data_IF_360303392558
#
_entry.id   IF_360303392558
#
_cell.length_a   1.000
_cell.length_b   1.000
_cell.length_c   1.000
_cell.angle_alpha   90.00
_cell.angle_beta   90.00
_cell.angle_gamma   90.00
#
_symmetry.space_group_name_H-M   'P 1'
#
loop_
_entity.id
_entity.type
_entity.pdbx_description
1 polymer ?
#
# COMPACT_ATOMS: atom_id res chain seq x y z
N UNK A 1 19.70 46.70 13.94
CA UNK A 1 18.43 45.68 14.29
C UNK A 1 18.79 44.37 14.04
N UNK A 2 19.30 44.28 15.41
CA UNK A 2 19.39 42.35 16.12
C UNK A 2 17.83 42.09 16.13
N UNK A 3 18.07 40.51 15.88
CA UNK A 3 17.42 39.70 17.13
C UNK A 3 17.59 38.15 16.38
N UNK A 4 18.20 37.41 17.28
CA UNK A 4 18.33 36.15 17.36
C UNK A 4 17.30 35.86 18.43
N UNK A 5 16.88 34.73 18.06
CA UNK A 5 15.90 33.81 18.94
C UNK A 5 16.71 32.99 19.72
N UNK A 6 16.23 32.46 20.96
CA UNK A 6 16.64 31.95 21.90
C UNK A 6 16.04 31.31 22.37
N UNK A 7 16.47 29.26 22.63
CA UNK A 7 15.43 28.59 22.93
C UNK A 7 15.94 28.25 24.52
N UNK A 8 14.61 28.29 25.21
CA UNK A 8 15.09 28.38 26.57
C UNK A 8 14.14 26.59 26.95
N UNK A 9 15.35 26.46 27.95
CA UNK A 9 15.21 24.93 28.46
C UNK A 9 14.19 25.46 29.97
N UNK A 10 13.36 24.57 30.24
CA UNK A 10 12.43 24.89 31.29
C UNK A 10 12.94 23.17 32.20
N UNK A 11 13.43 23.73 32.95
CA UNK A 11 13.69 22.62 34.31
C UNK A 11 12.36 22.80 34.97
N UNK A 12 11.88 21.28 35.45
CA UNK A 12 10.83 20.68 36.82
C UNK A 12 11.56 21.01 37.88
N UNK A 13 11.02 21.41 38.76
CA UNK A 13 11.37 21.17 40.05
C UNK A 13 9.86 20.97 40.94
N UNK A 14 10.52 19.77 41.68
CA UNK A 14 9.84 18.87 42.75
C UNK A 14 9.19 19.65 44.15
N UNK A 15 8.52 19.41 44.50
CA UNK A 15 7.49 20.32 45.58
C UNK A 15 6.43 19.05 46.49
N UNK A 16 7.71 18.58 47.71
CA UNK A 16 6.67 17.63 48.32
C UNK A 16 5.58 17.82 49.36
N UNK A 17 4.31 17.90 49.36
CA UNK A 17 3.42 18.42 50.57
C UNK A 17 3.21 16.81 51.22
N UNK A 18 3.12 16.94 52.64
CA UNK A 18 2.85 16.11 53.15
C UNK A 18 1.20 15.97 53.51
N UNK A 19 1.08 14.96 54.07
CA UNK A 19 -0.54 14.33 54.51
C UNK A 19 -0.76 15.41 55.37
N UNK A 20 -2.54 15.54 55.75
CA UNK A 20 -3.42 15.39 56.94
C UNK A 20 -4.74 14.55 56.99
N UNK A 21 -4.75 14.15 57.70
CA UNK A 21 -6.06 12.76 57.58
C UNK A 21 -7.10 13.75 58.41
N UNK A 22 -8.33 13.73 58.00
CA UNK A 22 -9.24 13.80 59.02
C UNK A 22 -10.43 12.36 58.66
N UNK A 23 -10.66 12.02 59.81
CA UNK A 23 -11.50 10.98 60.20
C UNK A 23 -13.36 11.15 60.02
N UNK A 24 -13.78 10.60 59.07
CA UNK A 24 -15.41 10.88 59.20
C UNK A 24 -15.98 9.65 59.80
N UNK A 25 -16.52 9.61 60.79
CA UNK A 25 -17.39 8.46 61.24
C UNK A 25 -18.95 8.40 60.43
N UNK A 26 -18.99 7.98 59.59
CA UNK A 26 -20.58 7.60 59.18
C UNK A 26 -21.29 6.41 59.94
N UNK A 27 -22.01 6.34 61.22
CA UNK A 27 -23.20 5.32 61.00
C UNK A 27 -24.10 5.42 60.10
N UNK A 28 -24.17 4.23 59.09
CA UNK A 28 -25.04 3.91 58.57
C UNK A 28 -25.91 2.44 59.02
N UNK A 29 -26.97 2.38 59.05
CA UNK A 29 -28.05 1.38 59.20
C UNK A 29 -27.97 0.39 58.23
N UNK A 30 -27.96 -0.96 58.61
CA UNK A 30 -28.22 -2.08 57.13
C UNK A 30 -29.40 -2.10 56.58
N UNK A 31 -29.43 -2.01 55.46
CA UNK A 31 -30.75 -2.46 54.91
C UNK A 31 -30.56 -4.34 54.26
N UNK A 32 -30.64 -4.99 54.09
CA UNK A 32 -30.95 -6.18 53.90
C UNK A 32 -30.76 -5.49 51.53
N UNK A 33 -29.50 -5.72 51.26
CA UNK A 33 -29.58 -5.68 49.76
C UNK A 33 -30.12 -6.73 49.18
N UNK A 34 -31.06 -6.82 48.67
CA UNK A 34 -31.59 -7.46 47.28
C UNK A 34 -30.11 -8.01 46.33
N UNK A 35 -29.79 -8.76 46.46
CA UNK A 35 -28.88 -8.78 45.67
C UNK A 35 -29.90 -9.08 43.87
N UNK A 36 -29.05 -7.66 42.87
CA UNK A 36 -29.16 -8.13 41.78
C UNK A 36 -29.27 -9.21 40.86
N UNK A 37 -29.75 -10.23 40.48
CA UNK A 37 -29.41 -10.69 39.60
C UNK A 37 -27.54 -10.71 38.56
N UNK A 38 -26.82 -11.58 38.85
CA UNK A 38 -25.79 -11.30 37.81
C UNK A 38 -26.48 -10.79 36.74
N UNK A 39 -25.83 -10.12 36.05
CA UNK A 39 -25.58 -9.68 34.54
C UNK A 39 -25.26 -10.95 33.67
N UNK A 40 -26.19 -11.51 33.02
CA UNK A 40 -25.87 -13.10 32.60
C UNK A 40 -24.91 -12.35 31.68
N UNK A 41 -23.53 -13.08 31.51
CA UNK A 41 -22.40 -12.72 30.55
C UNK A 41 -23.20 -13.03 29.04
N UNK A 42 -22.92 -12.36 28.38
CA UNK A 42 -23.37 -12.10 26.91
C UNK A 42 -22.84 -13.51 26.53
N UNK A 43 -23.88 -14.20 25.23
CA UNK A 43 -23.64 -15.22 24.90
C UNK A 43 -22.72 -15.86 24.72
N UNK A 44 -21.73 -16.81 24.63
CA UNK A 44 -20.41 -17.38 24.26
C UNK A 44 -20.60 -16.91 22.74
N UNK A 45 -21.97 -17.58 21.67
CA UNK A 45 -21.57 -17.18 20.27
C UNK A 45 -21.50 -15.77 20.29
N UNK A 46 -22.31 -14.99 20.44
CA UNK A 46 -22.34 -13.49 20.56
C UNK A 46 -20.97 -13.05 20.61
N UNK A 47 -20.16 -13.22 21.55
CA UNK A 47 -18.49 -13.10 21.78
C UNK A 47 -17.68 -13.45 20.66
N UNK A 48 -18.28 -14.76 20.52
CA UNK A 48 -17.37 -15.39 19.10
C UNK A 48 -17.77 -14.59 17.59
N UNK A 49 -18.99 -14.21 17.52
CA UNK A 49 -19.36 -13.24 16.32
C UNK A 49 -18.72 -12.12 16.54
N UNK A 50 -18.34 -11.29 17.73
CA UNK A 50 -18.06 -9.75 17.56
C UNK A 50 -16.57 -10.32 17.76
N UNK A 51 -16.06 -11.35 17.97
CA UNK A 51 -14.46 -11.27 17.97
C UNK A 51 -14.14 -11.66 16.56
N UNK A 52 -14.98 -12.21 15.83
CA UNK A 52 -14.35 -12.63 14.37
C UNK A 52 -15.20 -11.38 13.56
N UNK A 53 -16.38 -10.33 13.60
CA UNK A 53 -16.08 -9.16 13.08
C UNK A 53 -15.23 -8.29 13.35
N UNK A 54 -14.32 -8.23 14.56
CA UNK A 54 -13.19 -7.62 15.01
C UNK A 54 -11.87 -8.03 13.97
N UNK A 55 -11.51 -8.79 13.93
CA UNK A 55 -10.48 -9.48 13.07
C UNK A 55 -10.99 -9.31 11.47
N UNK A 56 -12.30 -9.31 10.81
CA UNK A 56 -12.70 -9.28 9.11
C UNK A 56 -12.73 -7.79 9.15
N UNK A 57 -12.40 -7.08 9.98
CA UNK A 57 -12.71 -5.25 9.81
C UNK A 57 -10.86 -4.87 10.31
N UNK A 58 -10.53 -5.50 10.88
CA UNK A 58 -8.96 -5.16 12.08
C UNK A 58 -7.88 -5.96 11.12
N UNK A 59 -7.31 -5.49 10.21
CA UNK A 59 -6.06 -6.20 9.34
C UNK A 59 -5.14 -6.42 10.55
N UNK A 60 -4.44 -7.31 10.69
CA UNK A 60 -3.62 -8.11 11.17
C UNK A 60 -2.09 -6.94 11.47
N UNK A 61 -1.46 -7.01 12.61
CA UNK A 61 -0.23 -6.69 12.89
C UNK A 61 0.90 -6.61 11.79
N UNK A 62 0.57 -8.26 11.67
CA UNK A 62 1.99 -8.55 10.07
C UNK A 62 1.27 -8.19 8.94
N UNK A 63 0.01 -7.88 8.85
CA UNK A 63 -0.08 -7.47 7.54
C UNK A 63 0.13 -6.02 7.06
N UNK A 64 -0.36 -5.21 8.52
CA UNK A 64 0.23 -3.99 8.47
C UNK A 64 1.40 -3.76 7.57
N UNK A 65 2.55 -4.23 8.76
CA UNK A 65 4.26 -4.23 9.08
C UNK A 65 4.35 -4.39 7.19
N UNK A 66 3.75 -5.84 6.60
CA UNK A 66 3.96 -6.21 5.22
C UNK A 66 3.81 -5.60 4.28
N UNK A 67 2.99 -4.74 4.66
CA UNK A 67 2.01 -3.83 3.25
C UNK A 67 2.61 -2.15 3.80
N UNK A 68 3.28 -2.24 4.67
CA UNK A 68 4.24 -0.91 4.97
C UNK A 68 5.52 -0.95 4.12
N UNK A 69 5.94 -2.75 3.93
CA UNK A 69 7.68 -2.94 3.63
C UNK A 69 7.36 -3.40 1.64
N UNK A 70 5.97 -3.16 1.69
CA UNK A 70 6.12 -3.68 -0.02
C UNK A 70 5.98 -2.19 -0.55
N UNK A 71 5.20 -0.95 0.12
CA UNK A 71 5.10 0.19 -0.48
C UNK A 71 6.79 0.88 -0.52
N UNK A 72 8.00 0.33 0.66
CA UNK A 72 9.19 0.81 0.16
C UNK A 72 9.60 -0.15 -0.77
N UNK A 73 9.15 -1.43 -1.11
CA UNK A 73 10.21 -1.88 -1.89
C UNK A 73 9.92 -1.70 -3.19
N UNK A 74 8.54 -1.02 -3.52
CA UNK A 74 8.00 -0.76 -4.36
C UNK A 74 8.44 0.72 -5.31
N UNK A 75 8.66 1.33 -4.20
CA UNK A 75 9.70 2.88 -4.29
C UNK A 75 10.81 2.14 -4.95
N UNK A 76 11.68 1.62 -4.45
CA UNK A 76 13.52 0.94 -4.49
C UNK A 76 13.12 0.38 -5.81
N UNK A 77 11.79 -0.43 -6.24
CA UNK A 77 11.93 -1.30 -7.77
C UNK A 77 11.66 -0.16 -8.95
N UNK A 78 11.25 1.29 -8.59
CA UNK A 78 10.73 1.91 -9.32
C UNK A 78 12.42 2.78 -9.93
N UNK A 79 13.02 2.84 -8.84
CA UNK A 79 14.56 3.51 -8.87
C UNK A 79 15.29 2.70 -9.55
N UNK A 80 15.38 1.33 -9.14
CA UNK A 80 16.13 0.03 -10.10
C UNK A 80 15.86 0.46 -11.32
N UNK A 81 14.46 0.08 -11.88
CA UNK A 81 14.11 0.22 -13.57
C UNK A 81 14.66 1.58 -13.71
N UNK A 82 14.37 2.50 -13.53
CA UNK A 82 15.20 4.00 -13.84
C UNK A 82 16.72 3.92 -14.30
N UNK A 83 17.36 3.40 -13.35
CA UNK A 83 18.86 2.48 -13.57
C UNK A 83 19.35 1.90 -14.15
N UNK A 84 18.41 1.00 -14.80
CA UNK A 84 18.28 0.26 -15.87
C UNK A 84 18.59 0.63 -16.94
N UNK A 85 17.60 1.23 -17.00
CA UNK A 85 17.68 2.53 -18.34
C UNK A 85 18.11 3.18 -18.64
N UNK A 86 19.15 3.88 -17.43
CA UNK A 86 20.33 5.05 -17.62
C UNK A 86 21.56 3.83 -18.27
N UNK A 87 21.84 2.79 -17.26
CA UNK A 87 23.01 1.46 -17.99
C UNK A 87 22.81 1.15 -19.00
N UNK A 88 21.31 0.99 -19.80
CA UNK A 88 21.04 0.58 -20.80
C UNK A 88 21.91 1.66 -22.16
N UNK A 89 21.59 2.86 -22.15
CA UNK A 89 21.78 4.21 -22.30
C UNK A 89 23.48 4.46 -22.28
N UNK A 90 24.12 4.35 -21.80
CA UNK A 90 25.62 4.54 -21.50
C UNK A 90 26.31 2.78 -21.82
N UNK A 91 25.49 1.85 -21.69
CA UNK A 91 26.41 0.46 -22.68
C UNK A 91 26.11 0.68 -24.20
N UNK A 92 24.82 1.32 -24.82
CA UNK A 92 25.06 1.78 -25.96
C UNK A 92 26.14 2.95 -26.55
N UNK A 93 26.27 3.72 -25.32
CA UNK A 93 27.17 4.78 -26.10
C UNK A 93 28.59 4.04 -26.13
N UNK A 94 28.73 3.42 -25.29
CA UNK A 94 30.06 2.78 -24.91
C UNK A 94 30.39 2.08 -26.23
N UNK A 95 29.35 1.36 -26.61
CA UNK A 95 29.76 0.34 -27.77
C UNK A 95 29.85 0.88 -29.21
N UNK A 96 29.15 2.23 -29.53
CA UNK A 96 29.62 3.02 -30.25
C UNK A 96 30.67 3.42 -30.36
N UNK A 97 30.90 3.95 -29.17
CA UNK A 97 32.45 4.59 -29.22
C UNK A 97 33.22 3.65 -29.35
N UNK A 98 33.46 2.39 -28.81
CA UNK A 98 34.23 1.26 -29.00
C UNK A 98 34.47 0.75 -30.59
N UNK A 99 32.80 1.04 -31.39
CA UNK A 99 33.12 0.51 -32.98
C UNK A 99 33.91 1.65 -33.78
N UNK A 100 33.78 2.67 -33.20
CA UNK A 100 34.53 4.41 -33.72
C UNK A 100 36.01 4.11 -33.55
N UNK A 101 35.95 3.49 -31.85
CA UNK A 101 37.79 3.93 -32.59
C UNK A 101 38.44 2.32 -32.76
N UNK A 102 37.56 0.86 -32.93
CA UNK A 102 37.97 -0.14 -33.36
C UNK A 102 38.72 0.75 -35.23
N UNK A 103 37.79 1.30 -35.65
CA UNK A 103 38.10 1.71 -37.20
C UNK A 103 38.89 2.66 -37.17
N UNK A 104 39.27 3.72 -36.02
CA UNK A 104 40.26 4.62 -36.06
C UNK A 104 41.68 3.95 -35.96
N UNK A 105 41.48 2.79 -35.12
CA UNK A 105 42.79 2.29 -34.69
C UNK A 105 43.08 1.62 -35.73
N UNK A 106 42.24 1.24 -36.79
CA UNK A 106 42.66 0.01 -38.32
C UNK A 106 43.08 1.14 -38.63
N UNK A 107 42.22 2.20 -39.28
CA UNK A 107 42.76 3.19 -40.22
C UNK A 107 44.31 3.62 -40.04
N UNK A 108 44.43 4.58 -38.90
CA UNK A 108 45.76 4.72 -38.12
C UNK A 108 47.10 3.67 -39.01
N UNK A 109 46.88 2.56 -38.36
CA UNK A 109 47.68 1.27 -38.51
C UNK A 109 48.10 1.45 -40.07
N UNK A 110 47.22 0.54 -41.09
CA UNK A 110 46.82 1.09 -42.64
C UNK A 110 47.71 2.14 -43.11
N UNK A 111 47.64 3.40 -42.42
CA UNK A 111 48.06 4.71 -42.77
C UNK A 111 49.81 4.49 -42.84
N UNK A 112 49.99 4.04 -41.04
CA UNK A 112 51.17 4.27 -40.58
C UNK A 112 51.95 2.97 -41.51
N UNK A 113 51.30 2.18 -42.08
CA UNK A 113 52.32 0.94 -43.20
C UNK A 113 52.40 1.69 -43.96
N UNK A 114 51.48 2.34 -44.89
CA UNK A 114 51.56 3.07 -45.73
C UNK A 114 52.91 3.64 -46.13
N UNK A 115 52.96 4.99 -44.88
CA UNK A 115 54.17 5.32 -44.88
C UNK A 115 55.38 4.52 -44.67
N UNK A 116 55.44 3.65 -44.47
CA UNK A 116 56.67 2.90 -43.81
C UNK A 116 57.03 2.27 -45.43
N UNK A 117 56.51 1.95 -46.03
CA UNK A 117 56.21 1.31 -47.40
C UNK A 117 56.93 2.37 -47.95
N UNK A 118 56.20 3.41 -48.21
CA UNK A 118 56.79 4.92 -49.08
C UNK A 118 58.13 5.70 -48.27
N UNK A 119 58.76 5.32 -47.06
CA UNK A 119 59.87 5.94 -46.75
C UNK A 119 60.72 4.45 -47.17
N UNK A 120 60.80 3.00 -47.22
CA UNK A 120 60.95 2.08 -47.83
C UNK A 120 61.41 2.22 -49.35
N UNK A 121 60.60 2.30 -50.23
CA UNK A 121 60.42 2.84 -51.21
C UNK A 121 61.27 4.00 -51.53
N UNK A 122 61.52 4.87 -50.86
CA UNK A 122 62.40 6.15 -51.08
C UNK A 122 63.92 6.04 -51.17
N UNK A 123 64.27 5.11 -50.08
CA UNK A 123 65.89 4.79 -49.59
C UNK A 123 66.07 3.57 -50.78
N UNK A 124 65.11 2.63 -50.98
CA UNK A 124 65.66 2.36 -52.55
C UNK A 124 66.25 2.99 -53.99
N UNK A 125 65.30 3.80 -53.73
CA UNK A 125 65.63 4.47 -55.27
C UNK A 125 66.90 5.94 -54.60
N UNK A 126 66.82 6.21 -53.73
CA UNK A 126 67.96 6.91 -53.35
C UNK A 126 69.20 5.92 -53.60
N UNK A 127 69.74 4.44 -52.61
CA UNK A 127 70.73 3.53 -53.53
C UNK A 127 70.73 3.53 -54.92
N UNK A 128 69.71 3.61 -56.20
CA UNK A 128 69.70 3.15 -57.22
C UNK A 128 70.61 4.46 -57.99
N UNK A 129 69.79 5.59 -57.65
CA UNK A 129 70.17 6.78 -58.26
C UNK A 129 72.02 7.26 -58.03
N UNK A 130 72.15 6.93 -56.67
CA UNK A 130 73.09 7.59 -56.46
C UNK A 130 74.50 6.16 -56.97
N UNK A 131 74.22 4.99 -57.44
CA UNK A 131 74.98 4.13 -58.04
C UNK A 131 74.98 4.51 -59.51
N UNK A 132 74.24 4.97 -60.36
CA UNK A 132 73.77 5.61 -61.45
C UNK A 132 75.41 6.22 -62.05
N UNK A 133 75.73 5.63 -63.01
CA UNK A 133 76.86 5.96 -64.06
C UNK A 133 76.10 6.35 -65.64
N UNK A 134 76.11 7.96 -65.83
CA UNK A 134 77.24 9.24 -65.61
C UNK A 134 76.31 9.42 -64.00
N UNK A 135 77.11 10.15 -63.17
CA UNK A 135 76.77 10.76 -61.99
C UNK A 135 75.49 12.03 -62.45
N UNK A 136 74.29 11.56 -61.68
CA UNK A 136 73.60 12.87 -61.39
C UNK A 136 73.41 13.27 -60.04
N UNK A 137 73.91 14.80 -59.60
CA UNK A 137 73.92 15.27 -58.36
C UNK A 137 72.39 15.77 -58.10
N UNK A 138 71.87 16.29 -59.30
CA UNK A 138 70.52 16.53 -58.97
C UNK A 138 69.31 15.84 -58.52
N UNK A 139 69.64 14.90 -59.17
CA UNK A 139 68.83 13.20 -58.88
C UNK A 139 69.21 12.51 -57.43
N UNK A 140 70.43 12.93 -56.91
CA UNK A 140 70.75 12.26 -55.65
C UNK A 140 69.90 13.14 -54.97
N UNK A 141 70.21 14.44 -54.71
CA UNK A 141 69.81 15.49 -53.80
C UNK A 141 67.98 15.98 -53.71
N UNK A 142 67.49 14.98 -55.00
CA UNK A 142 66.27 14.84 -55.51
C UNK A 142 65.08 13.91 -53.97
N UNK A 143 66.27 12.71 -54.35
CA UNK A 143 66.48 11.87 -53.72
C UNK A 143 66.50 11.57 -52.22
N UNK A 144 67.52 11.94 -51.54
CA UNK A 144 67.58 12.56 -50.67
C UNK A 144 66.77 13.47 -49.64
N UNK A 145 66.07 14.59 -50.43
CA UNK A 145 64.74 15.14 -50.01
C UNK A 145 63.31 14.15 -49.52
N UNK A 146 63.39 13.02 -50.74
CA UNK A 146 61.89 12.45 -50.52
C UNK A 146 62.32 11.51 -49.39
N UNK A 147 63.41 11.21 -49.20
CA UNK A 147 63.94 10.05 -47.90
C UNK A 147 63.51 10.97 -46.77
N UNK A 148 64.15 12.18 -46.46
CA UNK A 148 63.66 12.98 -45.41
C UNK A 148 62.18 13.37 -45.36
N UNK A 149 61.77 13.82 -46.48
CA UNK A 149 60.11 14.16 -46.55
C UNK A 149 59.55 12.49 -46.26
N UNK A 150 59.34 11.38 -46.31
CA UNK A 150 58.42 10.49 -46.15
C UNK A 150 58.72 9.68 -44.62
N UNK A 151 60.14 9.64 -44.40
CA UNK A 151 60.57 9.80 -43.03
C UNK A 151 60.04 10.32 -42.31
N UNK A 152 59.58 11.97 -42.02
CA UNK A 152 58.76 12.95 -41.47
C UNK A 152 57.23 12.33 -41.36
N UNK A 153 56.86 12.34 -42.45
CA UNK A 153 55.34 11.42 -42.76
C UNK A 153 55.09 9.69 -41.72
N UNK A 154 56.44 9.14 -41.93
CA UNK A 154 56.68 7.91 -41.15
C UNK A 154 56.33 8.00 -39.74
N UNK A 155 57.36 8.91 -39.13
CA UNK A 155 57.53 9.28 -38.14
C UNK A 155 55.95 10.01 -37.32
N UNK A 156 55.31 10.47 -38.00
CA UNK A 156 54.10 11.39 -37.62
C UNK A 156 52.96 10.37 -37.65
N UNK A 157 52.83 9.25 -39.05
CA UNK A 157 51.77 8.36 -38.26
C UNK A 157 52.08 7.79 -37.82
N UNK A 158 53.21 7.14 -37.13
CA UNK A 158 53.20 6.38 -35.87
C UNK A 158 53.25 6.90 -34.83
N UNK A 159 53.37 8.03 -34.34
CA UNK A 159 52.22 9.06 -33.38
C UNK A 159 50.85 8.92 -33.40
N UNK A 160 50.29 9.04 -34.68
CA UNK A 160 49.17 8.96 -35.29
C UNK A 160 48.34 7.86 -34.46
N UNK A 161 49.07 6.14 -34.89
CA UNK A 161 48.47 4.85 -34.61
C UNK A 161 48.76 4.34 -33.15
N UNK A 162 49.74 4.99 -32.42
CA UNK A 162 49.72 4.90 -30.83
C UNK A 162 48.68 6.00 -30.25
N UNK A 163 48.35 6.91 -30.54
CA UNK A 163 47.24 7.58 -29.98
C UNK A 163 45.64 6.93 -30.19
N UNK A 164 45.62 6.66 -31.46
CA UNK A 164 44.64 5.69 -31.93
C UNK A 164 44.76 4.13 -31.02
N UNK A 165 45.80 3.43 -31.25
CA UNK A 165 45.95 2.57 -30.36
C UNK A 165 45.57 2.40 -28.58
N UNK A 166 45.70 3.64 -28.28
CA UNK A 166 45.84 4.41 -26.86
C UNK A 166 43.98 4.65 -26.48
N UNK A 167 43.78 5.06 -27.70
CA UNK A 167 42.02 5.77 -27.83
C UNK A 167 41.33 4.13 -27.62
N UNK A 168 41.88 3.51 -28.12
CA UNK A 168 40.76 1.84 -28.57
C UNK A 168 40.95 0.83 -27.14
N UNK A 169 42.21 0.97 -26.23
CA UNK A 169 42.38 0.34 -25.18
C UNK A 169 41.45 1.16 -24.27
N UNK A 170 41.23 2.67 -23.98
CA UNK A 170 40.40 3.62 -23.36
C UNK A 170 38.80 2.74 -23.37
N UNK A 171 38.42 2.69 -24.85
CA UNK A 171 36.88 2.32 -25.50
C UNK A 171 36.85 0.87 -25.08
N UNK A 172 37.73 -0.22 -25.26
CA UNK A 172 37.48 -0.98 -24.93
C UNK A 172 37.29 -1.62 -22.88
N UNK A 173 37.97 -0.68 -22.40
CA UNK A 173 37.98 -0.69 -21.02
C UNK A 173 36.38 0.22 -19.84
N UNK A 174 35.77 1.38 -21.34
CA UNK A 174 34.38 1.65 -20.62
C UNK A 174 33.83 0.69 -21.36
N UNK A 175 33.63 0.16 -22.46
CA UNK A 175 32.68 -0.91 -22.98
C UNK A 175 32.24 -1.75 -22.16
N UNK A 176 33.66 -2.72 -21.38
CA UNK A 176 33.32 -3.49 -20.28
C UNK A 176 32.88 -2.96 -19.26
N UNK A 177 33.55 -1.86 -18.52
CA UNK A 177 32.60 -1.42 -17.46
C UNK A 177 31.32 -1.11 -17.54
N UNK A 178 30.68 -0.74 -18.75
CA UNK A 178 29.22 0.04 -19.16
C UNK A 178 28.69 -1.36 -19.24
N UNK A 179 29.00 -2.64 -19.92
CA UNK A 179 28.66 -3.87 -19.72
C UNK A 179 28.31 -4.43 -18.37
N UNK A 180 29.27 -4.57 -17.46
CA UNK A 180 29.33 -4.90 -16.20
C UNK A 180 28.22 -4.37 -15.17
N UNK A 181 28.15 -2.33 -15.37
CA UNK A 181 27.46 -2.04 -14.54
C UNK A 181 25.79 -2.06 -15.24
N UNK A 182 25.61 -2.23 -16.24
CA UNK A 182 24.71 -2.73 -16.57
C UNK A 182 23.90 -4.35 -16.34
N UNK A 183 24.65 -5.37 -16.12
CA UNK A 183 24.15 -6.30 -15.54
C UNK A 183 23.95 -6.40 -14.02
N UNK A 184 25.03 -6.08 -13.61
CA UNK A 184 24.76 -5.21 -11.77
C UNK A 184 23.32 -4.78 -11.91
N UNK A 185 23.05 -3.59 -12.79
CA UNK A 185 21.63 -3.28 -12.68
C UNK A 185 20.81 -3.72 -12.25
N UNK A 186 20.56 -4.73 -13.71
CA UNK A 186 19.65 -5.90 -14.14
C UNK A 186 19.59 -6.74 -13.30
N UNK A 187 20.80 -7.39 -12.49
CA UNK A 187 20.32 -8.25 -11.42
C UNK A 187 19.74 -8.17 -10.41
N UNK A 188 20.16 -6.48 -9.91
CA UNK A 188 19.40 -5.62 -8.87
C UNK A 188 18.04 -5.49 -8.55
N UNK A 189 17.54 -4.90 -10.22
CA UNK A 189 15.82 -5.20 -10.21
C UNK A 189 15.47 -6.33 -10.28
N UNK A 190 16.14 -7.58 -10.90
CA UNK A 190 15.05 -8.84 -10.81
C UNK A 190 15.37 -9.55 -9.36
N UNK A 191 15.95 -9.12 -8.53
CA UNK A 191 15.87 -9.45 -7.57
C UNK A 191 14.88 -9.02 -6.79
N UNK A 192 14.97 -7.83 -6.78
CA UNK A 192 14.28 -6.99 -6.22
C UNK A 192 12.79 -7.02 -6.36
N UNK A 193 11.99 -7.13 -7.89
CA UNK A 193 11.32 -7.57 -9.02
C UNK A 193 11.09 -8.63 -8.37
N UNK A 194 11.70 -9.82 -7.97
CA UNK A 194 11.10 -11.27 -7.06
C UNK A 194 10.73 -10.82 -5.68
N UNK A 195 11.46 -10.04 -4.97
CA UNK A 195 11.31 -9.98 -3.43
C UNK A 195 10.05 -9.01 -3.30
N UNK A 196 9.35 -8.47 -4.34
CA UNK A 196 7.97 -7.73 -4.18
C UNK A 196 7.07 -8.72 -4.69
N UNK A 197 7.21 -9.46 -5.71
CA UNK A 197 6.04 -10.65 -5.77
C UNK A 197 5.96 -11.20 -4.75
N UNK A 198 6.95 -11.97 -3.88
CA UNK A 198 6.78 -12.69 -3.03
C UNK A 198 5.68 -12.26 -1.66
N UNK A 199 6.41 -10.92 -1.35
CA UNK A 199 6.24 -10.51 -0.78
C UNK A 199 4.11 -9.80 -1.09
N UNK A 200 3.88 -9.50 -2.31
CA UNK A 200 2.47 -9.25 -2.39
C UNK A 200 2.04 -10.69 -2.21
N UNK A 201 1.87 -11.88 -2.49
CA UNK A 201 1.56 -13.29 -2.51
C UNK A 201 1.32 -13.71 -0.80
N UNK A 202 2.34 -12.71 0.42
CA UNK A 202 2.36 -13.11 1.66
C UNK A 202 1.02 -12.46 1.99
N UNK A 203 1.03 -11.02 1.33
CA UNK A 203 0.04 -10.03 1.69
C UNK A 203 -1.02 -10.87 1.74
N UNK A 204 -1.58 -11.29 0.38
CA UNK A 204 -2.81 -11.59 0.05
C UNK A 204 -3.19 -13.12 1.05
N UNK A 205 -2.31 -13.76 1.14
CA UNK A 205 -2.40 -14.71 2.26
C UNK A 205 -2.74 -14.66 3.04
N UNK A 206 -2.35 -13.61 3.88
CA UNK A 206 -2.42 -12.20 5.22
C UNK A 206 -3.92 -11.70 4.88
N UNK A 207 -4.51 -11.85 4.28
CA UNK A 207 -5.98 -10.62 4.39
C UNK A 207 -6.62 -12.31 4.54
N UNK A 208 -7.14 -12.39 5.75
CA UNK A 208 -8.37 -13.37 6.38
C UNK A 208 -9.66 -12.20 6.29
N UNK A 209 -9.64 -11.37 6.44
CA UNK A 209 -10.85 -10.02 6.28
C UNK A 209 -12.21 -10.97 5.77
N UNK A 210 -12.19 -11.49 4.67
CA UNK A 210 -13.73 -12.58 4.00
C UNK A 210 -13.82 -13.43 4.84
N UNK A 211 -12.48 -14.32 5.17
CA UNK A 211 -12.74 -15.39 5.73
C UNK A 211 -13.59 -15.27 6.96
N UNK A 212 -13.18 -14.82 8.11
CA UNK A 212 -13.55 -14.01 9.36
C UNK A 212 -14.86 -13.63 9.26
N UNK A 213 -15.61 -13.25 8.22
CA UNK A 213 -16.72 -12.22 7.87
C UNK A 213 -17.76 -12.94 7.25
N UNK A 214 -17.18 -14.64 6.67
CA UNK A 214 -17.77 -15.37 6.37
C UNK A 214 -18.03 -16.32 7.46
N UNK A 215 -17.11 -16.21 8.43
CA UNK A 215 -17.61 -17.36 9.91
C UNK A 215 -18.60 -16.63 10.76
N UNK A 216 -18.53 -15.02 11.01
CA UNK A 216 -19.22 -14.59 11.58
C UNK A 216 -21.02 -14.64 11.05
N UNK A 217 -21.07 -14.31 9.98
CA UNK A 217 -22.12 -14.42 9.69
C UNK A 217 -23.17 -15.77 9.35
N UNK A 218 -21.99 -16.93 9.41
CA UNK A 218 -22.59 -18.06 9.47
C UNK A 218 -23.65 -18.80 10.93
N UNK A 219 -22.36 -17.36 12.15
CA UNK A 219 -23.42 -17.93 13.37
C UNK A 219 -24.25 -16.51 13.52
N UNK A 220 -24.68 -15.94 12.73
CA UNK A 220 -25.68 -14.76 13.24
C UNK A 220 -26.90 -15.23 13.37
N UNK A 221 -27.43 -15.84 13.28
CA UNK A 221 -28.80 -17.06 13.71
C UNK A 221 -28.89 -17.51 15.10
N UNK A 222 -27.80 -18.06 15.38
CA UNK A 222 -27.38 -18.76 16.84
C UNK A 222 -27.55 -17.83 17.78
N UNK A 223 -27.06 -16.88 17.18
CA UNK A 223 -26.34 -15.27 17.93
C UNK A 223 -27.70 -14.66 18.36
N UNK A 224 -28.53 -14.73 17.15
CA UNK A 224 -30.34 -14.00 17.71
C UNK A 224 -31.07 -14.80 18.74
N UNK A 225 -30.78 -16.60 18.46
CA UNK A 225 -31.21 -17.51 19.36
C UNK A 225 -31.01 -17.17 20.74
N UNK A 226 -29.84 -17.27 20.95
CA UNK A 226 -29.22 -17.46 22.15
C UNK A 226 -29.20 -16.49 22.70
N UNK A 227 -28.98 -15.01 22.45
CA UNK A 227 -28.67 -13.66 23.09
C UNK A 227 -30.39 -13.10 23.41
N UNK A 228 -31.57 -14.13 22.55
CA UNK A 228 -32.90 -13.73 22.94
C UNK A 228 -33.06 -14.31 24.29
N UNK A 229 -32.86 -15.50 24.37
CA UNK A 229 -33.06 -16.22 25.60
C UNK A 229 -32.50 -15.56 27.00
N UNK A 230 -31.68 -15.14 27.36
CA UNK A 230 -31.25 -14.43 27.95
C UNK A 230 -30.82 -12.71 28.45
N UNK A 231 -31.53 -12.10 27.09
CA UNK A 231 -31.16 -10.48 26.92
C UNK A 231 -31.80 -9.43 28.03
N UNK A 232 -30.74 -8.74 28.35
CA UNK A 232 -30.75 -7.83 28.95
C UNK A 232 -30.24 -6.09 28.64
N UNK A 233 -31.19 -5.21 28.99
CA UNK A 233 -30.17 -3.76 28.17
C UNK A 233 -28.89 -3.63 28.86
N UNK A 234 -28.64 -4.08 30.05
CA UNK A 234 -27.39 -4.09 30.38
C UNK A 234 -26.18 -4.86 29.06
N UNK A 235 -26.87 -5.39 27.94
CA UNK A 235 -25.87 -5.94 27.02
C UNK A 235 -25.80 -5.08 26.05
N UNK A 236 -26.78 -3.74 26.13
CA UNK A 236 -26.55 -2.96 24.81
C UNK A 236 -25.63 -1.63 25.12
N UNK A 237 -25.32 -1.03 24.46
CA UNK A 237 -24.01 -0.10 24.02
C UNK A 237 -24.53 1.07 23.41
N UNK A 238 -24.16 2.10 23.45
CA UNK A 238 -24.68 3.47 23.03
C UNK A 238 -23.47 3.57 21.56
N UNK A 239 -23.35 3.60 20.07
CA UNK A 239 -22.55 4.27 19.19
C UNK A 239 -23.15 5.20 18.37
N UNK A 240 -22.28 6.75 18.33
CA UNK A 240 -22.99 7.84 18.05
C UNK A 240 -24.22 7.87 18.09
N UNK A 241 -24.98 8.09 19.26
CA UNK A 241 -26.29 8.03 19.86
C UNK A 241 -27.26 7.15 19.68
N UNK A 242 -26.93 5.89 18.82
CA UNK A 242 -28.01 4.50 18.81
C UNK A 242 -27.60 3.31 19.52
N UNK A 243 -28.54 3.50 20.61
CA UNK A 243 -28.04 2.27 20.78
C UNK A 243 -28.24 0.74 20.47
N UNK A 244 -26.82 -0.34 20.58
CA UNK A 244 -27.08 -1.21 20.06
C UNK A 244 -26.47 -2.44 21.03
N UNK A 245 -26.80 -3.85 20.90
CA UNK A 245 -25.91 -4.90 21.48
C UNK A 245 -25.06 -4.78 21.80
N UNK A 246 -24.32 -4.75 22.35
CA UNK A 246 -22.19 -4.90 22.88
C UNK A 246 -21.57 -5.87 21.41
N UNK A 247 -21.99 -6.89 21.08
CA UNK A 247 -21.72 -7.86 20.22
C UNK A 247 -21.65 -7.06 18.77
N UNK A 248 -22.39 -6.40 18.37
CA UNK A 248 -22.24 -5.25 17.11
C UNK A 248 -22.24 -3.93 17.05
N UNK A 249 -21.61 -3.67 18.44
CA UNK A 249 -20.88 -2.25 18.47
C UNK A 249 -19.95 -1.69 17.83
N UNK A 250 -19.00 -3.05 17.70
CA UNK A 250 -18.03 -2.50 17.15
C UNK A 250 -17.77 -2.45 15.50
N UNK A 251 -18.51 -3.61 15.06
CA UNK A 251 -18.95 -3.74 13.81
C UNK A 251 -19.73 -2.40 13.23
N UNK A 252 -21.12 -2.16 14.04
CA UNK A 252 -21.53 -0.67 13.55
C UNK A 252 -21.29 0.20 13.57
N UNK A 253 -19.80 0.98 14.59
CA UNK A 253 -19.25 1.94 14.90
C UNK A 253 -18.51 2.20 13.26
N UNK A 254 -17.47 1.42 13.10
CA UNK A 254 -17.13 0.84 12.09
C UNK A 254 -17.72 0.92 10.32
N UNK A 255 -18.70 0.34 10.70
CA UNK A 255 -19.80 0.96 9.36
C UNK A 255 -20.56 2.52 9.40
N UNK A 256 -20.62 3.28 10.25
CA UNK A 256 -20.69 4.64 10.47
C UNK A 256 -19.61 5.48 10.11
N UNK A 257 -18.42 4.86 10.58
CA UNK A 257 -17.00 5.64 10.49
C UNK A 257 -16.82 5.70 8.88
N UNK A 258 -16.78 4.93 8.23
CA UNK A 258 -16.68 4.28 6.56
C UNK A 258 -17.65 4.69 5.78
N UNK A 259 -18.63 4.65 5.97
CA UNK A 259 -19.72 5.42 5.66
C UNK A 259 -18.84 7.00 5.77
N UNK A 260 -19.01 7.77 6.34
CA UNK A 260 -18.85 8.76 6.46
C UNK A 260 -17.88 9.29 6.12
N UNK A 261 -16.44 8.78 5.97
CA UNK A 261 -15.33 8.84 5.36
C UNK A 261 -15.86 8.88 3.42
N UNK A 262 -16.76 8.12 3.23
CA UNK A 262 -17.28 7.98 1.67
C UNK A 262 -18.49 9.13 1.15
N UNK A 263 -18.49 10.15 2.54
CA UNK A 263 -19.28 11.06 2.40
C UNK A 263 -20.87 11.23 3.03
N UNK A 264 -20.96 9.95 3.54
CA UNK A 264 -22.18 9.26 3.41
C UNK A 264 -22.74 9.21 5.08
N UNK A 265 -23.40 10.51 5.41
CA UNK A 265 -23.74 9.98 6.70
C UNK A 265 -24.49 9.91 7.35
N UNK A 266 -24.66 8.90 8.34
CA UNK A 266 -25.49 7.54 8.45
C UNK A 266 -25.34 7.50 10.19
N UNK A 267 -26.88 7.55 10.45
CA UNK A 267 -27.33 7.08 11.84
C UNK A 267 -28.44 6.17 12.20
N UNK A 268 -29.49 6.06 12.58
CA UNK A 268 -30.80 5.18 12.73
C UNK A 268 -31.52 5.26 14.51
N UNK A 269 -32.01 4.20 14.17
CA UNK A 269 -32.63 3.76 15.96
C UNK A 269 -32.05 2.51 16.23
N UNK A 270 -32.12 1.88 17.12
CA UNK A 270 -31.45 0.88 17.54
C UNK A 270 -32.59 -0.04 18.25
N UNK A 271 -31.77 -0.27 19.71
CA UNK A 271 -32.71 -1.21 20.55
C UNK A 271 -33.92 -0.62 20.95
N UNK A 272 -34.77 -0.99 20.99
CA UNK A 272 -37.07 -0.83 21.45
C UNK A 272 -37.06 -1.93 22.43
N UNK A 273 -37.51 -1.78 23.42
CA UNK A 273 -38.22 -2.79 24.06
C UNK A 273 -39.15 -2.85 23.88
N UNK A 274 -39.58 -4.45 24.10
CA UNK A 274 -40.99 -5.26 24.15
C UNK A 274 -42.32 -4.34 24.24
N UNK A 275 -42.20 -3.57 25.29
CA UNK A 275 -43.07 -2.62 25.33
C UNK A 275 -43.80 -1.64 24.98
N UNK A 276 -42.54 -1.11 24.24
CA UNK A 276 -42.57 -0.02 23.13
C UNK A 276 -42.91 -0.55 21.23
N UNK A 277 -42.66 -2.05 21.24
CA UNK A 277 -42.87 -2.80 20.37
C UNK A 277 -44.23 -3.40 20.56
N UNK A 278 -44.94 -3.33 21.36
CA UNK A 278 -46.27 -3.50 21.69
C UNK A 278 -47.10 -2.24 21.39
N UNK A 279 -46.50 -1.15 21.91
CA UNK A 279 -47.06 -0.09 21.29
C UNK A 279 -47.43 0.18 20.03
N UNK A 280 -46.12 0.17 19.44
CA UNK A 280 -46.04 0.23 17.55
C UNK A 280 -47.25 -0.61 17.08
N UNK A 281 -47.39 -1.85 17.55
CA UNK A 281 -48.07 -2.57 16.79
C UNK A 281 -49.43 -2.00 16.67
N UNK A 282 -50.12 -1.29 17.93
CA UNK A 282 -51.17 -0.45 18.26
C UNK A 282 -51.25 0.95 17.38
N UNK A 283 -50.43 1.36 17.32
CA UNK A 283 -50.01 2.65 16.25
C UNK A 283 -50.43 2.63 15.16
N UNK A 284 -49.75 1.25 14.18
CA UNK A 284 -49.98 0.61 13.38
C UNK A 284 -50.80 -0.11 12.84
N UNK A 285 -51.65 0.12 13.48
CA UNK A 285 -53.19 -0.77 13.04
C UNK A 285 -53.47 -2.02 12.90
N UNK A 286 -52.11 -3.02 13.46
CA UNK A 286 -52.36 -4.73 13.71
C UNK A 286 -53.59 -4.70 14.22
N UNK A 287 -54.04 -5.79 13.67
CA UNK A 287 -55.50 -6.47 13.46
C UNK A 287 -55.44 -7.71 14.99
N UNK A 288 -54.48 -7.83 15.51
CA UNK A 288 -54.16 -8.08 16.91
C UNK A 288 -52.35 -7.96 17.20
N UNK A 289 -52.14 -7.68 18.64
CA UNK A 289 -50.72 -7.24 18.47
C UNK A 289 -49.77 -8.78 18.84
N UNK A 290 -50.68 -9.41 19.51
CA UNK A 290 -49.97 -10.95 19.57
C UNK A 290 -49.79 -11.85 18.35
N UNK A 291 -50.70 -12.17 17.61
CA UNK A 291 -50.79 -12.88 16.43
C UNK A 291 -50.39 -13.02 14.80
N UNK A 292 -50.84 -11.36 14.81
CA UNK A 292 -50.87 -10.87 13.87
C UNK A 292 -50.01 -10.79 12.99
N UNK A 293 -50.01 -11.62 11.17
CA UNK A 293 -48.43 -11.28 10.82
C UNK A 293 -48.16 -9.36 10.41
N UNK A 294 -46.68 -9.45 10.53
CA UNK A 294 -46.47 -8.06 10.56
C UNK A 294 -46.88 -7.37 9.51
N UNK A 295 -47.06 -8.00 8.16
CA UNK A 295 -47.36 -7.36 7.03
C UNK A 295 -49.11 -7.14 6.76
N UNK A 296 -49.73 -7.78 7.88
CA UNK A 296 -51.65 -7.02 8.16
C UNK A 296 -51.35 -5.75 8.82
N UNK A 297 -50.44 -4.85 9.30
CA UNK A 297 -50.23 -3.56 9.93
C UNK A 297 -50.37 -2.95 9.15
N UNK A 298 -50.74 -1.69 8.86
CA UNK A 298 -50.86 -0.33 8.06
C UNK A 298 -49.06 -0.04 7.86
N UNK A 299 -48.39 0.01 8.84
CA UNK A 299 -46.57 0.09 8.77
C UNK A 299 -46.75 -1.27 9.36
N UNK A 300 -45.40 -2.38 8.26
CA UNK A 300 -44.87 -3.58 8.96
C UNK A 300 -43.78 -3.12 9.84
N UNK A 301 -44.67 -4.06 11.09
CA UNK A 301 -44.07 -4.24 12.44
C UNK A 301 -44.38 -5.55 13.16
N UNK A 302 -42.91 -6.20 13.41
CA UNK A 302 -42.95 -7.37 14.12
C UNK A 302 -43.61 -8.04 15.19
N UNK A 303 -44.03 -9.18 15.37
CA UNK A 303 -44.69 -9.56 16.71
C UNK A 303 -44.01 -9.42 17.94
N UNK A 304 -44.19 -8.75 19.27
CA UNK A 304 -43.61 -8.61 20.38
C UNK A 304 -42.53 -9.92 20.99
N UNK A 305 -41.59 -9.64 21.36
CA UNK A 305 -40.73 -10.94 21.05
C UNK A 305 -39.51 -11.55 20.23
N UNK A 306 -40.66 -10.80 18.70
CA UNK A 306 -39.97 -12.25 17.63
C UNK A 306 -38.78 -10.28 17.13
N UNK A 307 -39.16 -9.25 17.35
CA UNK A 307 -38.29 -7.99 16.78
C UNK A 307 -36.84 -8.65 17.50
N UNK A 308 -35.67 -7.91 16.44
CA UNK A 308 -34.27 -7.61 16.48
C UNK A 308 -33.74 -6.60 17.12
N UNK A 309 -34.67 -5.52 17.30
CA UNK A 309 -34.74 -4.22 17.40
C UNK A 309 -35.01 -4.49 19.50
N UNK A 310 -35.98 -5.68 19.26
CA UNK A 310 -35.75 -5.76 21.10
C UNK A 310 -34.83 -6.53 21.61
N UNK A 311 -33.60 -6.69 20.66
CA UNK A 311 -32.55 -7.61 21.08
C UNK A 311 -31.04 -6.39 20.81
N UNK A 312 -31.56 -5.42 20.29
CA UNK A 312 -30.44 -4.44 19.94
C UNK A 312 -29.58 -5.31 18.41
N UNK A 313 -30.14 -5.89 18.20
CA UNK A 313 -28.83 -6.73 16.60
C UNK A 313 -29.88 -6.19 15.32
N UNK A 314 -30.59 -5.45 15.51
CA UNK A 314 -31.12 -4.83 14.30
C UNK A 314 -31.06 -2.87 14.29
N UNK A 315 -31.16 -2.49 13.51
CA UNK A 315 -31.19 -0.69 13.13
C UNK A 315 -31.94 -0.38 12.11
N UNK A 316 -32.43 0.61 12.52
CA UNK A 316 -33.41 1.27 11.71
C UNK A 316 -32.18 2.34 10.94
N UNK A 317 -31.49 2.55 9.84
CA UNK A 317 -30.95 3.21 9.34
C UNK A 317 -31.32 4.64 8.65
N UNK A 318 -30.67 5.47 9.10
CA UNK A 318 -31.21 7.04 7.95
C UNK A 318 -29.77 7.74 7.64
N UNK A 319 -29.92 8.45 6.60
CA UNK A 319 -28.27 8.92 6.34
C UNK A 319 -29.55 11.01 6.17
N UNK A 320 -28.49 11.33 6.73
CA UNK A 320 -28.83 12.99 6.30
C UNK A 320 -30.05 13.28 7.62
N UNK A 321 -30.29 12.45 8.06
CA UNK A 321 -31.27 12.31 9.13
C UNK A 321 -32.61 12.29 8.66
N UNK A 322 -32.61 11.40 7.59
CA UNK A 322 -34.01 10.91 7.02
C UNK A 322 -33.92 9.14 6.78
N UNK A 323 -34.77 9.19 7.12
CA UNK A 323 -35.04 7.33 6.74
C UNK A 323 -34.90 6.87 5.21
N UNK A 324 -34.05 5.72 5.51
CA UNK A 324 -33.67 5.35 3.91
C UNK A 324 -34.68 5.00 2.96
N UNK A 325 -34.97 5.30 1.70
CA UNK A 325 -35.42 4.40 0.89
C UNK A 325 -34.55 3.59 -0.39
N UNK A 326 -35.26 2.94 -1.23
CA UNK A 326 -34.30 2.27 -2.44
C UNK A 326 -33.60 3.43 -3.18
N UNK A 327 -34.02 4.43 -3.43
CA UNK A 327 -33.27 5.49 -4.20
C UNK A 327 -32.44 6.21 -3.36
N UNK A 328 -32.27 6.51 -1.93
CA UNK A 328 -31.60 6.89 -1.28
C UNK A 328 -29.89 6.94 -1.69
N UNK A 329 -29.14 7.31 -1.46
CA UNK A 329 -27.85 7.65 -1.50
C UNK A 329 -27.43 6.79 -0.18
N UNK A 330 -27.66 6.62 0.47
CA UNK A 330 -27.72 5.92 2.16
C UNK A 330 -27.85 4.46 1.97
N UNK A 331 -28.82 4.15 1.34
CA UNK A 331 -29.53 2.55 1.09
C UNK A 331 -28.77 2.43 -0.19
N UNK A 332 -27.80 3.06 -1.29
CA UNK A 332 -26.58 2.77 -2.41
C UNK A 332 -25.63 2.10 -1.59
N UNK A 333 -25.24 3.08 -0.68
CA UNK A 333 -24.09 2.55 -0.07
C UNK A 333 -24.23 1.41 0.99
N UNK A 334 -25.46 1.26 1.82
CA UNK A 334 -25.72 0.50 2.77
C UNK A 334 -25.56 -1.19 1.60
N UNK A 335 -26.08 -1.42 0.87
CA UNK A 335 -26.18 -2.36 -0.48
C UNK A 335 -25.12 -2.65 -0.99
N UNK A 336 -23.85 -2.10 -0.84
CA UNK A 336 -22.31 -2.56 -1.31
C UNK A 336 -21.85 -2.36 -0.43
N UNK A 337 -21.76 -1.98 0.84
CA UNK A 337 -20.92 -2.36 2.05
C UNK A 337 -21.27 -3.02 3.16
N UNK A 338 -23.06 -2.81 3.44
CA UNK A 338 -23.12 -3.67 4.93
C UNK A 338 -22.69 -4.44 5.44
N UNK A 339 -22.90 -5.71 4.60
CA UNK A 339 -22.49 -7.07 4.59
C UNK A 339 -21.27 -7.27 4.93
N UNK A 340 -19.93 -6.25 4.51
CA UNK A 340 -18.74 -6.01 5.46
C UNK A 340 -18.82 -6.03 6.93
N UNK A 341 -19.70 -5.55 7.31
CA UNK A 341 -20.06 -5.01 8.96
C UNK A 341 -20.93 -6.25 9.30
N UNK A 342 -21.19 -6.96 8.68
CA UNK A 342 -22.53 -8.32 9.26
C UNK A 342 -23.67 -7.62 8.91
N UNK A 343 -24.14 -6.36 8.64
CA UNK A 343 -25.31 -5.91 8.53
C UNK A 343 -26.17 -6.10 7.26
N UNK A 344 -27.16 -6.82 7.20
CA UNK A 344 -28.23 -7.46 5.55
C UNK A 344 -29.50 -7.01 5.61
N UNK A 345 -30.02 -6.36 4.51
CA UNK A 345 -31.11 -5.84 4.97
C UNK A 345 -32.12 -6.55 4.52
N UNK A 346 -33.58 -5.96 5.14
CA UNK A 346 -34.41 -7.16 5.07
C UNK A 346 -35.31 -5.75 4.03
N UNK A 347 -35.66 -6.85 2.95
CA UNK A 347 -35.85 -6.40 1.45
C UNK A 347 -36.74 -5.33 1.39
N UNK A 348 -38.45 -6.01 2.29
CA UNK A 348 -38.89 -4.73 2.12
C UNK A 348 -38.98 -3.56 3.00
N UNK A 349 -38.08 -3.47 3.89
CA UNK A 349 -37.77 -2.36 4.37
C UNK A 349 -36.41 -1.61 4.22
N UNK A 350 -36.11 -0.76 3.21
CA UNK A 350 -34.78 -0.33 2.95
C UNK A 350 -34.29 0.69 4.19
N UNK A 351 -34.90 0.75 5.00
CA UNK A 351 -34.21 1.63 6.38
C UNK A 351 -33.70 -0.03 7.18
N UNK A 352 -33.97 -0.73 7.91
CA UNK A 352 -34.00 -1.80 7.89
C UNK A 352 -32.82 -2.70 7.63
N UNK A 353 -31.68 -3.03 8.83
CA UNK A 353 -31.00 -3.69 8.70
C UNK A 353 -30.47 -4.85 9.83
N UNK A 354 -29.97 -5.69 9.84
CA UNK A 354 -29.95 -6.56 11.37
C UNK A 354 -28.39 -7.54 10.94
N UNK A 355 -28.36 -8.00 11.87
CA UNK A 355 -27.00 -9.53 11.38
C UNK A 355 -27.64 -10.74 10.38
N UNK A 356 -28.95 -11.06 10.44
CA UNK A 356 -29.93 -12.12 9.56
C UNK A 356 -30.38 -11.16 8.58
N UNK A 357 -31.11 -10.15 8.27
CA UNK A 357 -31.66 -9.57 7.63
C UNK A 357 -33.42 -9.75 7.84
N UNK A 358 -33.62 -9.51 8.84
CA UNK A 358 -35.08 -9.77 9.29
C UNK A 358 -35.02 -11.04 10.62
#
# INVERSE_FOLDING_TARGET
MTTRQELGQRTWRFRTWRFLSTAVVAVVAAVPAVADPASAAVPRVAQRWASLMYHSLTPSPQYVALRKTLAGQRATLRTRSELVNQRRTSHAAAQTALAGAISADAGARTRYALAREALTSARNRLTVVSQQRPRNGAAVTAAQNRVTATAKSAAIRRGQAGEAAAALRTAQATARSATTGLDRATAAWQATSETVRKNQQKLISLDKSAEFAGQAAALSRDVVTEVRAGFTMADTASVNGVTVHKSVSFAFRRMLADAKADGVVLSGGGFRSKKRQIELRKINGCPDVWTAPASSCRVPTAIPGRSLHELGLAVDVTAGGKSLTANSAGFRWMSMYAKKYGFVNLPSEPWHWSITGG
#
